data_IF_874094660834
#
_entry.id   IF_874094660834
#
_cell.length_a   1.000
_cell.length_b   1.000
_cell.length_c   1.000
_cell.angle_alpha   90.00
_cell.angle_beta   90.00
_cell.angle_gamma   90.00
#
_symmetry.space_group_name_H-M   'P 1'
#
loop_
_entity.id
_entity.type
_entity.pdbx_description
1 polymer ?
#
# COMPACT_ATOMS: atom_id res chain seq x y z
N UNK A 1 3.93 38.97 -18.39
CA UNK A 1 3.26 37.55 -18.26
C UNK A 1 3.92 36.33 -18.68
N UNK A 2 4.61 36.49 -19.64
CA UNK A 2 5.46 35.40 -20.06
C UNK A 2 6.61 34.85 -19.37
N UNK A 3 6.79 35.84 -18.68
CA UNK A 3 8.00 35.11 -17.70
C UNK A 3 7.58 34.67 -16.66
N UNK A 4 6.17 35.41 -15.76
CA UNK A 4 5.46 34.48 -14.41
C UNK A 4 5.19 33.27 -14.96
N UNK A 5 4.33 32.92 -16.25
CA UNK A 5 4.04 31.65 -17.35
C UNK A 5 4.98 30.32 -17.14
N UNK A 6 6.35 30.84 -17.77
CA UNK A 6 7.84 30.38 -17.78
C UNK A 6 8.19 29.52 -16.35
N UNK A 7 8.52 30.83 -15.44
CA UNK A 7 8.24 30.28 -14.30
C UNK A 7 7.39 29.37 -13.51
N UNK A 8 6.36 29.84 -13.60
CA UNK A 8 5.39 28.45 -13.18
C UNK A 8 5.43 27.05 -13.88
N UNK A 9 6.19 26.98 -15.52
CA UNK A 9 6.02 26.10 -16.04
C UNK A 9 7.19 25.09 -15.52
N UNK A 10 8.29 25.90 -15.09
CA UNK A 10 9.80 25.35 -14.45
C UNK A 10 9.09 25.16 -13.05
N UNK A 11 8.35 25.35 -12.15
CA UNK A 11 8.03 24.67 -10.93
C UNK A 11 6.97 23.61 -11.16
N UNK A 12 6.58 23.27 -12.34
CA UNK A 12 5.22 22.98 -12.12
C UNK A 12 6.42 21.23 -13.00
N UNK A 13 7.56 21.48 -14.05
CA UNK A 13 8.11 20.49 -14.45
C UNK A 13 9.22 19.61 -13.11
N UNK A 14 9.91 20.58 -12.13
CA UNK A 14 10.33 20.15 -11.04
C UNK A 14 9.06 19.39 -9.81
N UNK A 15 7.98 20.03 -10.31
CA UNK A 15 7.00 18.62 -9.26
C UNK A 15 7.09 17.89 -10.09
N UNK A 16 6.70 17.59 -11.46
CA UNK A 16 6.50 16.32 -11.83
C UNK A 16 8.04 15.36 -11.56
N UNK A 17 9.42 15.99 -12.08
CA UNK A 17 10.85 15.09 -11.72
C UNK A 17 10.69 14.80 -10.57
N UNK A 18 10.32 15.13 -9.25
CA UNK A 18 10.54 15.08 -7.51
C UNK A 18 9.67 13.73 -7.80
N UNK A 19 8.03 14.07 -7.95
CA UNK A 19 6.74 12.85 -7.80
C UNK A 19 7.67 11.25 -8.67
N UNK A 20 8.42 11.67 -9.75
CA UNK A 20 8.74 10.56 -10.74
C UNK A 20 9.68 10.11 -9.92
N UNK A 21 10.47 10.72 -9.64
CA UNK A 21 11.57 9.94 -8.68
C UNK A 21 11.07 9.20 -7.70
N UNK A 22 10.96 9.61 -6.98
CA UNK A 22 10.10 9.29 -5.96
C UNK A 22 9.06 8.40 -6.11
N UNK A 23 8.37 8.12 -7.26
CA UNK A 23 7.50 6.68 -7.76
C UNK A 23 8.38 5.70 -7.96
N UNK A 24 9.88 6.25 -8.75
CA UNK A 24 10.87 5.48 -9.35
C UNK A 24 11.52 4.85 -8.26
N UNK A 25 11.83 5.47 -7.46
CA UNK A 25 12.73 4.83 -6.46
C UNK A 25 11.55 3.76 -4.70
N UNK A 26 10.25 4.25 -5.44
CA UNK A 26 8.99 2.74 -4.16
C UNK A 26 9.37 1.87 -5.58
N UNK A 27 9.05 2.40 -7.24
CA UNK A 27 8.60 1.10 -8.01
C UNK A 27 9.62 0.57 -7.83
N UNK A 28 11.22 0.98 -7.47
CA UNK A 28 12.31 0.49 -7.79
C UNK A 28 12.71 -0.84 -6.63
N UNK A 29 12.31 -0.26 -5.47
CA UNK A 29 12.28 -1.05 -3.95
C UNK A 29 11.34 -2.08 -4.35
N UNK A 30 10.09 -2.02 -4.97
CA UNK A 30 8.68 -2.57 -4.54
C UNK A 30 8.44 -4.03 -5.51
N UNK A 31 9.20 -3.36 -7.28
CA UNK A 31 9.14 -4.22 -8.26
C UNK A 31 9.82 -5.59 -8.32
N UNK A 32 11.42 -5.38 -7.43
CA UNK A 32 11.97 -6.98 -7.06
C UNK A 32 10.62 -7.73 -6.04
N UNK A 33 10.73 -7.14 -5.22
CA UNK A 33 9.72 -7.98 -4.44
C UNK A 33 8.53 -8.37 -4.55
N UNK A 34 7.80 -7.38 -5.73
CA UNK A 34 6.62 -7.80 -6.69
C UNK A 34 6.84 -8.66 -7.68
N UNK A 35 8.05 -8.74 -8.61
CA UNK A 35 8.23 -9.50 -9.69
C UNK A 35 8.83 -10.94 -8.77
N UNK A 36 8.99 -10.98 -7.54
CA UNK A 36 9.27 -12.00 -6.93
C UNK A 36 8.42 -12.98 -6.36
N UNK A 37 7.04 -12.18 -5.75
CA UNK A 37 5.93 -12.45 -5.43
C UNK A 37 5.05 -12.94 -7.09
N UNK A 38 5.47 -12.22 -8.03
CA UNK A 38 4.21 -12.65 -8.96
C UNK A 38 5.07 -13.69 -9.81
N UNK A 39 5.85 -14.13 -9.67
CA UNK A 39 6.77 -15.11 -9.78
C UNK A 39 6.11 -16.24 -9.26
N UNK A 40 6.32 -16.27 -8.05
CA UNK A 40 5.54 -17.23 -6.85
C UNK A 40 4.21 -17.36 -7.13
N UNK A 41 3.35 -16.34 -7.54
CA UNK A 41 1.97 -16.81 -7.81
C UNK A 41 2.20 -17.17 -9.11
N UNK A 42 2.83 -16.95 -10.32
CA UNK A 42 2.62 -17.42 -11.79
C UNK A 42 3.18 -18.73 -11.79
N UNK A 43 4.16 -19.26 -10.66
CA UNK A 43 4.68 -20.44 -10.42
C UNK A 43 3.71 -21.50 -10.03
N UNK A 44 2.79 -20.62 -8.96
CA UNK A 44 1.69 -21.58 -8.21
C UNK A 44 0.44 -21.37 -10.25
N UNK A 45 -0.14 -22.98 -9.85
CA UNK A 45 -1.05 -23.11 -11.15
C UNK A 45 -2.70 -23.00 -10.86
N UNK A 46 -2.57 -21.77 -11.41
CA UNK A 46 -3.82 -21.00 -11.03
C UNK A 46 -5.00 -21.56 -11.15
N UNK A 47 -4.75 -22.78 -12.53
CA UNK A 47 -5.50 -23.54 -12.53
C UNK A 47 -6.89 -24.48 -12.16
N UNK A 48 -5.99 -25.33 -10.89
CA UNK A 48 -6.65 -25.99 -9.94
C UNK A 48 -6.31 -25.37 -8.75
N UNK A 49 -6.13 -24.28 -8.16
CA UNK A 49 -6.15 -23.50 -7.59
C UNK A 49 -7.61 -22.85 -7.24
N UNK A 50 -8.25 -22.03 -8.39
CA UNK A 50 -9.21 -21.66 -8.43
C UNK A 50 -9.93 -22.62 -7.98
N UNK A 51 -10.42 -23.72 -8.45
CA UNK A 51 -10.71 -25.04 -8.07
C UNK A 51 -10.99 -25.38 -6.35
N UNK A 52 -9.42 -24.87 -5.75
CA UNK A 52 -9.10 -25.81 -4.29
C UNK A 52 -9.78 -24.64 -3.56
N UNK A 53 -9.72 -23.23 -3.91
CA UNK A 53 -10.05 -22.19 -3.80
C UNK A 53 -11.85 -22.08 -3.23
N UNK A 54 -12.16 -22.36 -4.57
CA UNK A 54 -13.87 -22.87 -4.50
C UNK A 54 -14.14 -23.73 -3.27
N UNK A 55 -14.04 -24.76 -3.55
CA UNK A 55 -14.01 -26.01 -2.45
C UNK A 55 -13.62 -25.87 -1.71
N UNK A 56 -12.54 -24.81 -1.43
CA UNK A 56 -12.44 -24.25 0.34
C UNK A 56 -13.23 -23.89 1.07
N UNK A 57 -13.21 -22.95 -0.02
CA UNK A 57 -14.95 -21.81 0.53
C UNK A 57 -16.23 -22.80 0.95
N UNK A 58 -16.31 -23.86 0.25
CA UNK A 58 -17.07 -24.90 0.36
C UNK A 58 -17.32 -25.15 0.97
N UNK A 59 -16.09 -26.21 1.80
CA UNK A 59 -15.61 -26.65 3.11
C UNK A 59 -15.14 -25.77 4.04
N UNK A 60 -15.22 -24.57 4.00
CA UNK A 60 -14.92 -23.79 4.97
C UNK A 60 -16.41 -23.75 6.14
N UNK A 61 -17.56 -23.61 5.72
CA UNK A 61 -18.55 -24.56 6.21
C UNK A 61 -18.37 -25.19 6.95
N UNK A 62 -18.26 -26.15 6.34
CA UNK A 62 -18.45 -27.25 7.59
C UNK A 62 -17.18 -27.24 8.53
N UNK A 63 -16.05 -26.49 8.16
CA UNK A 63 -14.74 -26.87 9.03
C UNK A 63 -14.80 -25.79 9.89
N UNK A 64 -15.44 -24.96 9.65
CA UNK A 64 -15.59 -23.90 10.89
C UNK A 64 -16.77 -24.68 11.41
N UNK A 65 -17.55 -25.64 10.88
CA UNK A 65 -18.79 -26.03 12.19
C UNK A 65 -18.08 -27.24 12.91
N UNK A 66 -17.52 -27.81 12.50
CA UNK A 66 -16.51 -28.89 13.19
C UNK A 66 -15.34 -28.14 14.16
N UNK A 67 -14.84 -27.06 14.09
CA UNK A 67 -14.20 -26.88 14.85
C UNK A 67 -15.07 -26.12 15.45
N UNK A 68 -16.04 -25.29 15.52
CA UNK A 68 -17.14 -24.41 16.63
C UNK A 68 -17.75 -26.03 17.16
N UNK A 69 -17.34 -27.11 17.07
CA UNK A 69 -18.12 -28.29 18.11
C UNK A 69 -16.69 -28.84 18.74
N UNK A 70 -15.68 -28.59 18.03
CA UNK A 70 -14.84 -29.44 18.60
C UNK A 70 -13.66 -27.64 19.49
N UNK A 71 -14.17 -26.91 19.75
CA UNK A 71 -13.82 -25.49 20.22
C UNK A 71 -13.00 -25.56 21.79
N UNK A 72 -13.31 -26.79 22.54
CA UNK A 72 -12.49 -27.00 23.34
C UNK A 72 -10.93 -27.75 23.50
N UNK A 73 -10.74 -28.47 22.13
CA UNK A 73 -9.41 -28.61 22.33
C UNK A 73 -8.66 -28.12 21.27
N UNK A 74 -8.90 -26.60 20.92
CA UNK A 74 -8.32 -25.80 20.12
C UNK A 74 -7.95 -24.48 21.21
N UNK A 75 -9.39 -24.39 21.80
CA UNK A 75 -9.69 -22.88 22.55
C UNK A 75 -9.89 -23.05 23.98
N UNK A 76 -9.83 -22.20 24.83
CA UNK A 76 -10.95 -22.04 26.15
C UNK A 76 -11.78 -21.61 25.79
N UNK A 77 -12.30 -20.87 25.18
CA UNK A 77 -13.68 -20.39 24.55
C UNK A 77 -14.23 -20.90 23.17
N UNK A 78 -15.65 -20.93 22.73
CA UNK A 78 -15.82 -21.07 21.09
C UNK A 78 -15.48 -19.12 20.13
N UNK A 79 -14.76 -19.20 19.68
CA UNK A 79 -14.56 -18.64 18.85
C UNK A 79 -15.02 -18.81 17.59
N UNK A 80 -15.68 -19.80 17.11
CA UNK A 80 -15.84 -20.19 15.67
C UNK A 80 -17.68 -19.62 15.85
N UNK A 81 -17.89 -18.99 14.64
CA UNK A 81 -19.11 -18.17 14.36
C UNK A 81 -19.35 -18.43 13.15
N UNK A 82 -21.17 -19.11 12.83
CA UNK A 82 -21.16 -19.42 11.45
C UNK A 82 -21.17 -18.34 10.25
N UNK A 83 -20.94 -17.31 10.40
CA UNK A 83 -20.21 -16.40 9.52
C UNK A 83 -19.00 -15.97 8.96
N UNK A 84 -17.77 -17.39 9.85
CA UNK A 84 -16.93 -17.06 9.55
C UNK A 84 -15.74 -15.82 9.96
N UNK A 85 -16.21 -14.72 11.09
CA UNK A 85 -15.67 -13.90 10.89
C UNK A 85 -13.96 -14.04 11.85
N UNK A 86 -14.32 -15.20 12.70
CA UNK A 86 -12.56 -15.59 12.81
C UNK A 86 -11.73 -15.78 11.96
N UNK A 87 -12.32 -16.52 11.05
CA UNK A 87 -11.51 -16.98 10.23
C UNK A 87 -10.90 -16.37 8.94
N UNK A 88 -12.09 -15.35 8.84
CA UNK A 88 -11.31 -14.40 7.74
C UNK A 88 -10.99 -13.38 8.34
N UNK A 89 -10.64 -12.98 9.25
CA UNK A 89 -9.85 -11.81 10.01
C UNK A 89 -7.96 -12.98 10.68
N UNK A 90 -7.94 -14.21 10.83
CA UNK A 90 -6.86 -15.02 10.43
C UNK A 90 -6.44 -14.73 9.23
N UNK A 91 -7.22 -15.07 8.50
CA UNK A 91 -6.63 -15.29 6.98
C UNK A 91 -6.32 -13.59 6.15
N UNK A 92 -6.86 -12.71 6.90
CA UNK A 92 -6.33 -11.27 6.39
C UNK A 92 -5.80 -10.29 7.21
N UNK A 93 -5.42 -10.82 8.59
CA UNK A 93 -4.41 -10.38 9.48
C UNK A 93 -3.06 -10.21 8.97
N UNK A 94 -2.49 -10.72 8.58
CA UNK A 94 -0.98 -10.75 8.19
C UNK A 94 -1.26 -9.56 6.81
N UNK A 95 -2.13 -9.89 5.89
CA UNK A 95 -2.51 -8.99 4.49
C UNK A 95 -2.33 -7.05 5.15
N UNK A 96 -3.53 -7.25 6.29
CA UNK A 96 -3.70 -5.90 7.03
C UNK A 96 -2.41 -5.58 7.34
N UNK A 97 -1.70 -6.16 7.70
CA UNK A 97 -0.98 -5.61 8.40
C UNK A 97 0.64 -5.51 7.29
N UNK A 98 0.68 -5.80 6.44
CA UNK A 98 1.53 -5.38 5.17
C UNK A 98 0.99 -4.38 4.78
N UNK A 99 -0.48 -3.86 4.20
CA UNK A 99 -0.97 -2.65 3.95
C UNK A 99 -1.06 -1.46 4.88
N UNK A 100 -0.91 -2.08 5.82
CA UNK A 100 -0.71 -0.95 6.90
C UNK A 100 0.73 -0.14 7.59
N UNK A 101 1.61 -1.04 7.22
CA UNK A 101 3.61 -1.03 6.93
C UNK A 101 3.10 -0.36 5.54
N UNK A 102 2.78 -0.49 4.41
CA UNK A 102 2.98 0.31 3.27
C UNK A 102 2.61 1.97 3.38
N UNK A 103 1.13 1.67 4.20
CA UNK A 103 -0.02 3.31 4.44
C UNK A 103 1.13 4.09 5.09
N UNK A 104 1.99 3.15 6.12
CA UNK A 104 2.37 4.09 7.04
C UNK A 104 4.07 4.63 6.54
N UNK A 105 4.63 3.82 5.54
CA UNK A 105 5.72 3.90 4.79
C UNK A 105 5.46 5.30 4.00
N UNK A 106 3.89 5.30 3.02
CA UNK A 106 3.85 6.11 2.51
C UNK A 106 3.43 7.42 2.84
N UNK A 107 2.67 7.65 3.97
CA UNK A 107 2.32 8.71 4.61
C UNK A 107 3.29 9.19 5.42
N UNK A 108 4.46 8.46 5.53
CA UNK A 108 5.69 9.55 6.34
C UNK A 108 6.62 10.35 4.98
N UNK A 109 6.68 9.11 3.93
CA UNK A 109 7.04 9.77 2.61
C UNK A 109 6.81 11.12 2.63
N UNK A 110 5.30 11.10 2.08
CA UNK A 110 4.99 12.64 1.71
C UNK A 110 4.95 13.56 2.72
N UNK A 111 5.12 13.24 4.00
CA UNK A 111 4.46 14.47 5.03
C UNK A 111 6.20 14.78 4.78
N UNK A 112 7.19 14.63 4.18
CA UNK A 112 8.42 14.54 4.34
C UNK A 112 8.78 15.55 2.93
N UNK A 113 7.90 14.93 2.09
CA UNK A 113 7.76 15.74 0.38
C UNK A 113 7.02 16.96 0.79
N UNK A 114 5.99 16.99 1.14
CA UNK A 114 4.95 18.26 1.98
C UNK A 114 5.97 19.19 2.46
N UNK A 115 6.87 19.15 3.35
CA UNK A 115 7.75 20.01 3.82
C UNK A 115 8.91 20.39 3.83
N UNK A 116 9.39 19.09 2.39
CA UNK A 116 10.28 20.06 1.36
C UNK A 116 9.93 20.85 0.91
N UNK A 117 8.65 20.34 0.47
CA UNK A 117 7.99 21.28 -0.72
C UNK A 117 7.61 22.70 -0.14
N UNK A 118 6.93 22.77 0.86
CA UNK A 118 7.06 24.16 1.98
C UNK A 118 8.09 25.16 1.96
N UNK A 119 9.11 24.06 2.44
CA UNK A 119 10.52 25.21 2.67
C UNK A 119 11.38 25.76 1.39
N UNK A 120 11.23 24.91 -0.01
CA UNK A 120 11.73 25.07 -1.41
C UNK A 120 10.24 26.07 -1.82
N UNK A 121 8.99 26.13 -1.76
CA UNK A 121 8.01 27.30 -1.58
C UNK A 121 8.68 28.67 -1.32
N UNK A 122 9.27 28.24 0.24
CA UNK A 122 9.35 29.73 0.82
C UNK A 122 10.40 30.37 0.27
N UNK A 123 11.72 29.63 0.13
CA UNK A 123 13.26 29.77 -0.37
C UNK A 123 12.71 30.53 -2.10
N UNK A 124 11.96 30.13 -2.70
CA UNK A 124 11.70 30.38 -3.96
C UNK A 124 11.03 31.74 -4.32
N UNK A 125 9.60 32.41 -2.98
CA UNK A 125 9.19 33.31 -2.58
C UNK A 125 9.80 34.30 -2.07
N UNK A 126 11.10 34.38 -1.12
CA UNK A 126 11.92 34.94 -0.50
C UNK A 126 12.76 35.66 -1.76
N UNK A 127 13.33 34.50 -2.68
CA UNK A 127 14.29 35.45 -4.09
C UNK A 127 13.68 36.10 -5.24
N UNK A 128 12.23 36.17 -5.28
CA UNK A 128 11.01 36.52 -6.06
C UNK A 128 10.77 38.43 -5.38
N UNK A 129 10.78 37.95 -4.14
CA UNK A 129 10.69 39.40 -3.20
C UNK A 129 11.93 40.60 -3.13
N UNK A 130 13.02 39.73 -3.35
CA UNK A 130 14.76 40.39 -3.19
C UNK A 130 14.79 41.26 -4.50
N UNK A 131 14.39 40.02 -5.88
CA UNK A 131 14.73 40.69 -7.08
C UNK A 131 13.32 41.79 -7.76
N UNK A 132 12.67 41.97 -6.86
CA UNK A 132 11.24 42.91 -6.85
C UNK A 132 11.98 44.83 -6.13
N UNK A 133 13.38 44.51 -5.18
CA UNK A 133 13.58 45.83 -4.80
C UNK A 133 14.99 46.22 -5.32
N UNK A 134 15.48 45.48 -6.26
CA UNK A 134 16.36 45.88 -7.30
C UNK A 134 15.88 46.76 -8.69
#
# INVERSE_FOLDING_TARGET
MEELKSAMEEHMELMVDLVQKFSTDIRAGFIPAYDNFMGFFHAIDWKYKLFDAVAGVYLAEPLNKIMGKNWKSFSGQNYFDPSGLFMSVLWSGPLLIISMIILVNTLFSLCYLIVRWKRAELRHRARAARNKQE
#
